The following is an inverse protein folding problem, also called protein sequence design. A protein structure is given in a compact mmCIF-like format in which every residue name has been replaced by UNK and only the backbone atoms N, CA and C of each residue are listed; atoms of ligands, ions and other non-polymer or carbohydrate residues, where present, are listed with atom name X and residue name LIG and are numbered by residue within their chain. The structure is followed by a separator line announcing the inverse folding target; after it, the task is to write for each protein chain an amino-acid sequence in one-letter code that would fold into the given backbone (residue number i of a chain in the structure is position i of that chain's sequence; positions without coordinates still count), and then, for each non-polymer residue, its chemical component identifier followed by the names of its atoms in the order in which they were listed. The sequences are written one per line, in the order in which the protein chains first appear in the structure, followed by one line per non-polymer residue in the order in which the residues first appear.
data_IF_117384557196
#
_entry.id   IF_117384557196
#
_cell.length_a   1.000
_cell.length_b   1.000
_cell.length_c   1.000
_cell.angle_alpha   90.00
_cell.angle_beta   90.00
_cell.angle_gamma   90.00
#
_symmetry.space_group_name_H-M   'P 1'
#
loop_
_entity.id
_entity.type
_entity.pdbx_description
1 polymer ?
#
# COMPACT_ATOMS: atom_id res chain seq x y z
N UNK A 1 -24.41 3.29 1.07
CA UNK A 1 -24.27 2.06 1.64
C UNK A 1 -22.89 1.78 1.11
N UNK A 2 -21.86 1.21 1.25
CA UNK A 2 -20.28 0.63 0.43
C UNK A 2 -20.17 -0.55 0.43
N UNK A 3 -21.27 -1.47 0.83
CA UNK A 3 -20.55 -2.72 1.23
C UNK A 3 -20.15 -3.46 -0.51
N UNK A 4 -20.76 -3.04 -1.50
CA UNK A 4 -21.08 -3.16 -2.76
C UNK A 4 -19.44 -3.00 -3.18
N UNK A 5 -18.38 -2.01 -2.29
CA UNK A 5 -17.32 -1.76 -2.99
C UNK A 5 -15.88 -2.97 -2.43
N UNK A 6 -16.73 -3.86 -1.79
CA UNK A 6 -15.70 -4.87 -1.19
C UNK A 6 -16.12 -6.18 -1.72
N UNK A 7 -15.11 -6.87 -1.65
CA UNK A 7 -15.35 -9.11 -1.78
C UNK A 7 -15.70 -9.01 -0.36
N UNK A 8 -16.82 -9.16 -0.39
CA UNK A 8 -17.46 -10.07 1.21
C UNK A 8 -17.93 -11.39 1.00
N UNK A 9 -18.65 -11.26 0.16
CA UNK A 9 -18.89 -12.73 -0.20
C UNK A 9 -18.78 -13.60 -2.05
N UNK A 10 -18.24 -14.18 -2.30
CA UNK A 10 -17.89 -15.31 -3.44
C UNK A 10 -17.86 -16.36 -3.26
N UNK A 11 -19.54 -16.77 -2.95
CA UNK A 11 -20.00 -18.76 -2.98
C UNK A 11 -19.18 -19.58 -2.69
N UNK A 12 -17.99 -19.26 -1.95
CA UNK A 12 -17.27 -20.49 -1.15
C UNK A 12 -16.15 -19.84 -0.47
N UNK A 13 -15.64 -18.73 -0.59
CA UNK A 13 -14.01 -17.90 0.05
C UNK A 13 -14.82 -16.89 0.27
N UNK A 14 -14.24 -15.91 1.11
CA UNK A 14 -13.75 -14.71 1.44
C UNK A 14 -12.10 -14.35 1.26
N UNK A 15 -11.30 -13.10 1.63
CA UNK A 15 -10.62 -13.03 1.15
C UNK A 15 -10.45 -11.95 2.54
N UNK A 16 -8.81 -11.67 2.99
CA UNK A 16 -8.14 -10.69 4.14
C UNK A 16 -6.86 -10.20 3.00
N UNK A 17 -6.91 -9.22 3.26
CA UNK A 17 -5.77 -8.51 3.39
C UNK A 17 -4.38 -8.79 4.12
N UNK A 18 -3.43 -9.31 3.91
CA UNK A 18 -2.02 -9.69 4.82
C UNK A 18 -1.05 -9.17 4.34
N UNK A 19 -0.03 -9.89 4.55
CA UNK A 19 1.46 -9.55 4.26
C UNK A 19 2.18 -11.00 3.41
N UNK A 20 2.72 -11.42 2.81
CA UNK A 20 3.36 -13.06 3.19
C UNK A 20 4.63 -12.67 4.23
N UNK A 21 5.21 -13.93 4.50
CA UNK A 21 6.64 -14.09 5.64
C UNK A 21 7.53 -13.47 4.68
N UNK A 22 8.27 -13.09 5.46
CA UNK A 22 9.35 -11.81 5.28
C UNK A 22 10.31 -12.38 6.71
N UNK A 23 11.61 -11.47 5.90
CA UNK A 23 13.03 -11.54 7.04
C UNK A 23 12.23 -10.96 8.85
N UNK A 24 10.75 -10.33 8.99
CA UNK A 24 10.81 -10.11 10.53
C UNK A 24 9.53 -10.84 10.37
N UNK A 25 8.75 -11.60 9.98
CA UNK A 25 7.71 -12.33 10.05
C UNK A 25 7.60 -14.07 9.40
N UNK A 26 7.85 -14.98 10.32
CA UNK A 26 8.18 -16.35 9.22
C UNK A 26 6.94 -16.52 9.01
N UNK A 27 5.67 -16.08 9.80
CA UNK A 27 4.52 -16.56 9.10
C UNK A 27 3.98 -15.93 8.34
N UNK A 28 4.21 -14.33 7.79
CA UNK A 28 3.56 -13.27 7.42
C UNK A 28 2.25 -12.58 8.17
N UNK A 29 1.59 -12.05 7.89
CA UNK A 29 0.86 -11.24 8.67
C UNK A 29 -0.30 -10.89 8.59
N UNK A 30 -1.93 -11.27 8.72
CA UNK A 30 -3.09 -11.20 8.60
C UNK A 30 -3.45 -10.11 9.01
N UNK A 31 -4.31 -8.62 8.46
CA UNK A 31 -4.70 -7.94 8.63
C UNK A 31 -6.08 -7.29 9.22
N UNK A 32 -7.00 -8.79 8.76
CA UNK A 32 -8.49 -8.83 8.68
C UNK A 32 -9.15 -7.67 8.43
N UNK A 33 -8.42 -7.01 7.18
CA UNK A 33 -9.10 -6.39 6.39
C UNK A 33 -9.68 -6.67 5.14
N UNK A 34 -10.74 -6.17 5.09
CA UNK A 34 -11.62 -6.51 3.11
C UNK A 34 -11.10 -6.19 2.16
N UNK A 35 -10.69 -6.80 1.20
CA UNK A 35 -10.23 -6.41 -0.37
C UNK A 35 -11.60 -5.71 -0.94
N UNK A 36 -11.02 -4.32 -1.61
CA UNK A 36 -11.40 -3.82 -2.96
C UNK A 36 -11.81 -4.80 -3.84
N UNK A 37 -13.07 -4.65 -4.13
CA UNK A 37 -13.91 -5.73 -5.29
C UNK A 37 -13.31 -4.51 -6.93
N UNK A 38 -11.48 -4.80 -6.98
CA UNK A 38 -11.16 -4.26 -8.43
C UNK A 38 -11.51 -4.60 -9.39
N UNK A 39 -11.81 -6.34 -9.66
CA UNK A 39 -11.72 -6.83 -10.59
C UNK A 39 -13.23 -6.79 -11.07
N UNK A 40 -14.47 -6.57 -10.65
CA UNK A 40 -15.28 -6.67 -11.02
C UNK A 40 -15.88 -5.44 -11.54
N UNK A 41 -15.68 -4.79 -12.80
CA UNK A 41 -16.46 -3.38 -13.89
C UNK A 41 -17.44 -2.76 -13.43
N UNK A 42 -18.10 -3.75 -13.00
CA UNK A 42 -20.23 -2.74 -12.56
C UNK A 42 -19.76 -1.96 -11.03
N UNK A 43 -18.74 -2.13 -10.25
CA UNK A 43 -18.71 -1.47 -9.09
C UNK A 43 -16.58 -0.75 -9.15
N UNK A 44 -16.16 -1.23 -10.81
CA UNK A 44 -14.70 -0.16 -10.41
C UNK A 44 -14.99 0.94 -10.83
N UNK A 45 -16.03 1.46 -11.22
CA UNK A 45 -15.85 3.29 -11.42
C UNK A 45 -16.16 3.59 -9.99
N UNK A 46 -17.28 3.36 -8.83
CA UNK A 46 -17.56 3.89 -7.42
C UNK A 46 -16.26 3.60 -6.83
N UNK A 47 -15.57 2.57 -6.98
CA UNK A 47 -14.02 2.78 -6.41
C UNK A 47 -13.57 3.77 -6.29
N UNK A 48 -13.46 4.13 -7.78
CA UNK A 48 -12.27 5.28 -8.17
C UNK A 48 -12.85 6.49 -7.37
N UNK A 49 -14.50 6.77 -7.82
CA UNK A 49 -15.41 7.53 -7.44
C UNK A 49 -14.81 7.74 -6.13
N UNK A 50 -15.10 6.50 -4.79
CA UNK A 50 -14.88 6.59 -3.71
C UNK A 50 -13.31 7.50 -3.20
N UNK A 51 -12.71 6.86 -3.73
CA UNK A 51 -10.78 7.14 -3.46
C UNK A 51 -10.84 8.46 -3.71
N UNK A 52 -11.23 8.72 -4.90
CA UNK A 52 -10.97 10.80 -5.10
C UNK A 52 -12.13 11.24 -3.88
N UNK A 53 -13.02 10.57 -3.64
CA UNK A 53 -14.18 11.07 -2.64
C UNK A 53 -12.99 11.62 -0.87
N UNK A 54 -12.60 10.45 -0.74
CA UNK A 54 -11.79 10.12 0.57
C UNK A 54 -10.47 10.69 0.47
N UNK A 55 -9.61 11.47 -0.82
CA UNK A 55 -8.79 11.76 -0.50
C UNK A 55 -9.23 13.51 -0.68
N UNK A 56 -10.28 13.75 -1.22
CA UNK A 56 -11.00 15.34 -1.18
C UNK A 56 -11.09 15.81 0.57
N UNK A 57 -11.49 14.98 1.03
CA UNK A 57 -12.34 15.02 2.29
C UNK A 57 -11.14 15.17 3.26
N UNK A 58 -9.75 13.91 3.41
CA UNK A 58 -8.98 14.15 3.58
C UNK A 58 -7.94 15.26 3.82
N UNK A 59 -7.12 15.61 2.43
CA UNK A 59 -6.74 17.02 2.21
C UNK A 59 -7.15 18.07 2.63
N UNK A 60 -9.29 18.21 3.16
CA UNK A 60 -10.20 19.34 3.56
C UNK A 60 -9.35 19.71 4.97
N UNK A 61 -8.41 18.64 5.60
CA UNK A 61 -8.11 19.33 7.02
C UNK A 61 -6.61 18.85 7.39
N UNK A 62 -5.81 18.19 6.16
CA UNK A 62 -4.80 18.30 6.29
C UNK A 62 -3.76 18.83 4.82
N UNK A 63 -2.69 19.01 5.33
CA UNK A 63 -1.80 19.84 3.68
C UNK A 63 -0.88 18.62 3.22
N UNK A 64 -0.83 17.54 4.17
CA UNK A 64 -0.33 16.86 3.45
C UNK A 64 -0.75 15.11 4.10
N UNK A 65 -0.57 14.09 2.73
CA UNK A 65 -1.23 13.03 3.11
C UNK A 65 0.05 11.75 3.18
N UNK A 66 -0.10 11.03 3.52
CA UNK A 66 0.61 9.57 3.70
C UNK A 66 -0.59 8.53 3.35
N UNK A 67 0.08 7.89 1.95
CA UNK A 67 -0.49 6.71 1.79
C UNK A 67 0.32 5.35 2.59
N UNK A 68 -0.46 4.63 3.22
CA UNK A 68 0.40 3.93 4.17
C UNK A 68 -0.11 2.65 3.29
N UNK A 69 0.84 1.21 2.67
CA UNK A 69 1.25 0.34 2.46
C UNK A 69 0.66 0.72 0.96
N UNK A 70 1.86 1.65 0.46
CA UNK A 70 1.25 2.18 -1.29
C UNK A 70 1.29 1.46 -2.40
N UNK A 71 2.26 0.08 -2.04
CA UNK A 71 2.72 -0.62 -2.97
C UNK A 71 1.28 -1.63 -3.04
N UNK A 72 0.31 -2.01 -2.42
CA UNK A 72 -1.00 -2.09 -2.59
C UNK A 72 -1.80 -1.69 -3.54
N UNK A 73 -1.47 -0.38 -4.29
CA UNK A 73 -1.98 -0.02 -5.69
C UNK A 73 -1.03 -0.85 -6.71
N UNK A 74 -0.18 -1.39 -6.36
CA UNK A 74 0.36 -2.17 -7.48
C UNK A 74 0.03 -3.79 -7.40
N UNK A 75 -0.11 -4.55 -6.36
CA UNK A 75 -1.00 -5.30 -6.11
C UNK A 75 -0.94 -5.72 -4.07
N UNK A 76 -2.23 -6.50 -3.81
CA UNK A 76 -2.14 -6.18 -2.49
C UNK A 76 -2.05 -8.33 -2.30
N UNK A 77 -1.61 -8.69 -1.04
CA UNK A 77 -1.23 -9.76 -0.79
C UNK A 77 -2.91 -10.28 -0.10
N UNK A 78 -3.86 -11.76 -0.57
CA UNK A 78 -4.70 -11.92 -0.21
C UNK A 78 -4.33 -13.23 0.35
N UNK A 79 -5.58 -13.26 1.51
CA UNK A 79 -5.41 -14.74 2.36
C UNK A 79 -6.55 -15.53 2.28
N UNK A 80 -6.80 -16.59 1.44
CA UNK A 80 -8.36 -17.00 1.50
C UNK A 80 -8.81 -17.65 2.63
N UNK A 81 -10.02 -17.19 2.97
CA UNK A 81 -10.58 -18.05 4.22
C UNK A 81 -12.23 -18.54 3.91
N UNK A 82 -11.44 -19.58 4.04
CA UNK A 82 -12.99 -21.08 4.45
C UNK A 82 -14.49 -20.11 4.95
N UNK A 83 -15.46 -20.24 4.29
CA UNK A 83 -16.79 -19.33 4.85
C UNK A 83 -17.47 -20.31 5.83
N UNK A 84 -17.42 -21.53 6.18
CA UNK A 84 -17.35 -22.48 6.79
C UNK A 84 -17.43 -22.69 8.19
N UNK A 85 -15.64 -22.80 8.05
CA UNK A 85 -14.54 -22.65 9.24
C UNK A 85 -14.26 -21.71 9.40
N UNK A 86 -13.98 -20.39 8.93
CA UNK A 86 -13.47 -19.55 9.30
C UNK A 86 -12.07 -19.72 9.05
N UNK A 87 -11.60 -20.64 8.83
CA UNK A 87 -10.13 -20.99 8.57
C UNK A 87 -9.27 -20.33 7.37
N UNK A 88 -7.97 -19.51 8.19
CA UNK A 88 -7.18 -18.68 7.14
C UNK A 88 -6.11 -20.18 6.41
N UNK A 89 -6.18 -19.91 4.90
CA UNK A 89 -5.56 -20.89 3.91
C UNK A 89 -4.29 -19.96 3.27
N UNK A 90 -3.49 -20.10 4.23
CA UNK A 90 -1.78 -19.11 4.30
C UNK A 90 -1.20 -20.22 2.68
N UNK A 91 -1.37 -21.79 2.64
CA UNK A 91 -0.77 -22.57 1.47
C UNK A 91 -1.08 -21.92 0.14
N UNK A 92 -2.74 -21.06 -0.33
CA UNK A 92 -3.16 -20.23 -1.31
C UNK A 92 -3.28 -18.84 -0.54
N UNK A 93 -2.44 -18.33 -0.27
CA UNK A 93 -2.25 -16.85 -0.25
C UNK A 93 -1.51 -16.33 -1.50
N UNK A 94 -1.96 -15.10 -2.00
CA UNK A 94 -1.05 -15.14 -3.37
C UNK A 94 -1.43 -13.45 -3.60
N UNK A 95 0.06 -13.01 -4.54
CA UNK A 95 -0.20 -11.31 -5.14
C UNK A 95 -1.39 -11.51 -5.96
N UNK A 96 -2.61 -9.96 -5.81
CA UNK A 96 -3.30 -10.32 -6.51
C UNK A 96 -3.08 -8.25 -7.22
N UNK A 97 -3.17 -8.44 -8.66
CA UNK A 97 -2.75 -6.92 -9.46
C UNK A 97 -4.14 -6.37 -9.07
N UNK A 98 -3.72 -4.53 -8.95
CA UNK A 98 -5.08 -3.89 -8.77
C UNK A 98 -3.93 -2.76 -9.68
N UNK A 99 -5.79 -1.81 -10.31
CA UNK A 99 -5.65 -0.63 -10.89
C UNK A 99 -5.13 0.21 -10.51
N UNK A 100 -3.77 0.34 -9.73
CA UNK A 100 -3.35 1.57 -9.41
C UNK A 100 -2.54 2.61 -10.16
N UNK A 101 -2.55 2.05 -11.45
CA UNK A 101 -2.32 3.28 -12.54
C UNK A 101 -3.41 3.66 -12.91
N UNK A 102 -4.43 3.26 -13.15
CA UNK A 102 -5.69 3.62 -13.70
C UNK A 102 -6.38 4.69 -12.35
N UNK A 103 -6.04 4.27 -11.29
CA UNK A 103 -6.72 4.84 -10.46
C UNK A 103 -5.29 6.35 -9.69
N UNK A 104 -4.81 6.19 -9.90
CA UNK A 104 -3.69 7.22 -10.13
C UNK A 104 -3.59 8.20 -10.72
N UNK A 105 -3.99 7.65 -12.06
CA UNK A 105 -4.42 8.94 -13.30
C UNK A 105 -5.87 9.60 -12.92
N UNK A 106 -6.96 8.82 -12.43
CA UNK A 106 -7.82 9.17 -12.71
C UNK A 106 -7.34 10.30 -11.44
N UNK A 107 -7.18 9.93 -10.21
CA UNK A 107 -6.32 11.07 -8.95
C UNK A 107 -6.05 12.75 -9.79
N UNK A 108 -4.90 12.29 -10.34
CA UNK A 108 -3.72 13.23 -10.86
C UNK A 108 -4.93 13.95 -11.95
N UNK A 109 -6.26 13.33 -12.53
CA UNK A 109 -6.56 14.41 -13.50
C UNK A 109 -8.04 15.27 -12.42
N UNK A 110 -8.06 14.65 -11.35
CA UNK A 110 -8.87 15.74 -10.57
C UNK A 110 -8.70 16.43 -9.62
N UNK A 111 -7.04 16.12 -9.34
CA UNK A 111 -6.14 16.90 -8.42
C UNK A 111 -5.23 18.16 -8.94
N UNK A 112 -4.64 17.35 -9.86
CA UNK A 112 -3.46 18.04 -10.99
C UNK A 112 -2.07 16.83 -10.25
N UNK A 113 -1.16 16.94 -11.41
CA UNK A 113 -0.16 16.12 -10.99
C UNK A 113 0.68 16.27 -9.64
N UNK A 114 0.49 17.47 -9.23
CA UNK A 114 1.40 17.95 -7.94
C UNK A 114 0.41 17.65 -6.98
N UNK A 115 0.06 16.76 -6.39
CA UNK A 115 -0.39 15.94 -5.66
C UNK A 115 0.17 15.86 -4.27
N UNK A 116 -0.34 15.83 -3.13
CA UNK A 116 0.43 16.60 -2.02
C UNK A 116 0.56 15.38 -1.08
N UNK A 117 0.54 14.20 -1.68
CA UNK A 117 0.79 12.74 -1.11
C UNK A 117 2.49 12.10 -0.64
N UNK A 118 2.73 11.93 0.06
CA UNK A 118 4.17 11.15 0.17
C UNK A 118 3.46 9.36 0.29
N UNK A 119 4.06 8.46 0.17
CA UNK A 119 4.02 7.04 -0.28
C UNK A 119 4.80 5.92 0.58
N UNK A 120 3.78 5.60 1.44
CA UNK A 120 4.64 4.58 2.23
C UNK A 120 5.26 3.37 1.35
N UNK A 121 6.16 3.44 0.84
CA UNK A 121 7.27 2.11 -0.02
C UNK A 121 8.20 1.63 0.81
N UNK A 122 8.18 0.87 2.59
CA UNK A 122 8.81 0.31 2.31
C UNK A 122 8.26 -1.12 2.71
N UNK A 123 9.73 -1.87 3.05
CA UNK A 123 9.34 -3.59 3.15
C UNK A 123 9.59 -4.13 2.04
N UNK A 124 8.84 -5.24 1.23
CA UNK A 124 9.39 -5.95 -0.06
C UNK A 124 8.75 -5.04 -0.72
N UNK A 125 9.89 -4.43 -1.82
CA UNK A 125 9.06 -3.22 -2.73
C UNK A 125 9.75 -3.85 -4.13
N UNK A 126 8.86 -3.95 -5.22
CA UNK A 126 9.26 -4.34 -6.43
C UNK A 126 9.76 -3.47 -7.55
N UNK A 127 10.38 -3.25 -8.32
CA UNK A 127 10.61 -2.13 -9.88
C UNK A 127 9.12 -1.89 -10.16
N UNK A 128 8.38 -2.45 -10.11
CA UNK A 128 6.49 -2.09 -10.47
C UNK A 128 6.08 -1.38 -9.38
N UNK A 129 6.47 -1.51 -8.30
CA UNK A 129 6.17 -0.76 -6.82
C UNK A 129 7.00 0.66 -7.19
N UNK A 130 7.98 0.50 -7.51
CA UNK A 130 9.00 2.08 -7.82
C UNK A 130 8.69 2.99 -9.42
N UNK A 131 8.81 2.06 -10.37
CA UNK A 131 7.71 2.98 -11.00
C UNK A 131 6.38 3.48 -11.14
N UNK A 132 5.41 2.56 -10.53
CA UNK A 132 4.39 3.33 -10.13
C UNK A 132 4.37 4.62 -9.39
N UNK A 133 5.54 4.61 -7.67
CA UNK A 133 5.83 5.94 -7.35
C UNK A 133 6.35 6.69 -8.40
N UNK A 134 7.47 6.39 -8.80
CA UNK A 134 8.31 7.70 -9.51
C UNK A 134 7.70 8.64 -11.08
N UNK A 135 6.56 7.49 -11.64
CA UNK A 135 5.45 7.69 -12.67
C UNK A 135 4.92 8.73 -12.18
N UNK A 136 4.33 9.15 -11.21
CA UNK A 136 3.53 9.92 -10.90
C UNK A 136 4.22 10.99 -9.48
N UNK A 137 5.31 10.79 -9.96
CA UNK A 137 6.19 11.94 -8.93
C UNK A 137 6.15 12.11 -7.46
N UNK A 138 5.46 10.31 -6.92
CA UNK A 138 5.30 10.78 -5.65
C UNK A 138 6.67 10.69 -4.75
N UNK A 139 6.30 11.64 -3.39
CA UNK A 139 7.32 10.92 -3.05
C UNK A 139 7.61 9.90 -1.67
N UNK A 140 8.60 9.01 -1.77
CA UNK A 140 8.98 7.83 -1.50
C UNK A 140 9.63 8.45 0.16
N UNK A 141 9.36 7.37 0.87
CA UNK A 141 10.07 7.30 2.29
C UNK A 141 11.34 6.89 2.53
N UNK A 142 12.52 7.17 3.19
CA UNK A 142 13.71 6.50 3.64
C UNK A 142 13.58 6.41 5.61
N UNK A 143 14.34 5.82 5.75
CA UNK A 143 14.40 5.81 7.11
C UNK A 143 15.79 5.67 7.47
N UNK A 144 16.57 6.26 8.29
CA UNK A 144 18.33 6.60 8.24
C UNK A 144 18.62 5.16 9.39
N UNK A 145 17.64 4.85 10.88
CA UNK A 145 17.82 3.95 11.47
C UNK A 145 18.08 2.94 10.15
N UNK A 146 17.98 2.02 9.15
CA UNK A 146 17.66 1.57 8.22
C UNK A 146 19.02 1.90 7.45
N UNK A 147 19.49 2.65 7.77
CA UNK A 147 20.84 3.32 6.88
C UNK A 147 21.75 2.92 7.36
N UNK A 148 22.17 2.16 8.41
CA UNK A 148 23.52 2.13 9.43
C UNK A 148 24.08 0.83 9.46
N UNK A 149 23.08 -0.19 8.16
CA UNK A 149 23.79 -1.71 8.10
C UNK A 149 24.93 -1.20 6.95
N UNK A 150 25.74 -2.33 6.84
CA UNK A 150 27.70 -1.97 6.32
C UNK A 150 27.34 -2.47 4.98
N UNK A 151 26.60 -1.45 4.04
CA UNK A 151 26.14 -2.02 2.75
C UNK A 151 26.29 -0.38 1.73
N UNK A 152 27.12 0.10 1.34
CA UNK A 152 27.22 1.10 0.19
C UNK A 152 26.34 1.74 -0.54
N UNK A 153 25.35 0.14 -1.02
CA UNK A 153 24.06 0.54 -1.93
C UNK A 153 22.97 0.88 -1.34
N UNK A 154 23.03 0.71 0.10
CA UNK A 154 21.67 1.10 0.89
C UNK A 154 20.65 2.14 0.83
N UNK A 155 19.71 2.08 0.65
CA UNK A 155 18.67 3.20 -0.02
C UNK A 155 18.59 3.66 1.10
N UNK A 156 18.53 3.54 2.13
CA UNK A 156 18.27 4.33 3.45
C UNK A 156 19.60 5.04 4.17
N UNK A 157 20.50 4.65 3.43
CA UNK A 157 21.91 5.63 3.62
C UNK A 157 21.84 6.98 2.95
N UNK A 158 21.93 8.37 3.59
CA UNK A 158 21.50 9.45 3.44
C UNK A 158 22.22 10.07 1.67
N UNK A 159 23.20 8.95 1.59
CA UNK A 159 24.54 9.56 0.46
C UNK A 159 23.44 8.78 -0.83
N UNK A 160 22.93 7.80 -0.74
CA UNK A 160 21.91 7.21 -1.59
C UNK A 160 20.62 7.65 -1.84
N UNK A 161 20.23 8.76 -1.05
CA UNK A 161 19.07 9.27 -1.06
C UNK A 161 18.44 9.79 -2.69
N UNK A 162 17.31 9.70 -3.69
CA UNK A 162 16.77 10.18 -4.59
C UNK A 162 16.19 11.40 -4.44
N UNK A 163 15.99 12.19 -5.44
CA UNK A 163 15.00 13.40 -5.21
C UNK A 163 13.42 12.50 -5.08
N UNK A 164 12.70 13.92 -4.60
CA UNK A 164 11.61 13.20 -4.16
C UNK A 164 11.16 12.06 -3.04
N UNK A 165 11.97 12.23 -2.50
CA UNK A 165 12.43 11.35 -1.09
C UNK A 165 11.79 11.83 0.63
N UNK A 166 11.07 11.79 1.58
CA UNK A 166 11.25 12.03 3.05
C UNK A 166 11.96 11.01 3.70
N UNK A 167 12.84 11.79 4.52
CA UNK A 167 13.63 10.96 5.27
C UNK A 167 13.15 11.07 7.00
N UNK A 168 12.76 10.07 7.56
CA UNK A 168 12.74 10.02 8.83
C UNK A 168 13.76 9.58 9.78
N UNK A 169 14.26 9.87 10.71
CA UNK A 169 15.06 9.25 11.58
C UNK A 169 14.87 7.75 12.09
N UNK A 170 13.10 7.73 12.30
CA UNK A 170 13.37 6.07 12.49
C UNK A 170 11.31 6.43 12.82
N UNK A 171 10.47 5.46 12.84
CA UNK A 171 8.93 5.50 12.34
C UNK A 171 8.35 4.59 14.09
N UNK A 172 7.23 5.23 14.42
CA UNK A 172 6.70 4.68 15.52
C UNK A 172 6.34 3.00 15.22
N UNK A 173 6.72 2.58 14.56
CA UNK A 173 6.40 0.51 13.71
C UNK A 173 7.92 0.08 14.62
N UNK A 174 9.05 1.18 14.26
CA UNK A 174 9.78 0.85 14.94
C UNK A 174 10.70 1.02 15.89
N UNK A 175 11.37 0.46 16.91
CA UNK A 175 12.14 0.77 18.21
C UNK A 175 12.70 1.92 17.81
N UNK A 176 12.18 2.61 18.93
CA UNK A 176 12.94 4.05 19.01
C UNK A 176 13.92 3.87 19.68
N UNK A 177 15.31 4.51 18.89
CA UNK A 177 16.60 4.79 19.14
C UNK A 177 16.99 5.15 20.67
N UNK A 178 16.90 4.36 21.87
CA UNK A 178 17.13 4.90 23.13
C UNK A 178 18.73 3.85 23.10
N UNK A 179 19.57 5.18 23.71
CA UNK A 179 21.02 5.12 23.51
C UNK A 179 21.71 4.05 24.37
#
# INVERSE_FOLDING_TARGET
MFCELFIIQIISLYYWIGFPPDDISDTGQNWNMPIYDWNNEDVRKDLFDWWIKRLRRTLSTVDLLRFDHFRGLESHYVIPVDIDTQELNFSQAHWVKTPGYELLTAITETFGSDIPVIVEDLGNITSEVVELRDRFHLFGVKILQMGFYNDSENIYSPHNYIPNSVAYTGFYQIYICYK
#
